data_IF_247343674420
#
_entry.id   IF_247343674420
#
_cell.length_a   1.000
_cell.length_b   1.000
_cell.length_c   1.000
_cell.angle_alpha   90.00
_cell.angle_beta   90.00
_cell.angle_gamma   90.00
#
_symmetry.space_group_name_H-M   'P 1'
#
loop_
_entity.id
_entity.type
_entity.pdbx_description
1 polymer ?
#
# COMPACT_ATOMS: atom_id res chain seq x y z
N UNK A 1 17.45 -81.89 11.92
CA UNK A 1 18.32 -81.71 13.05
C UNK A 1 19.57 -80.41 12.93
N UNK A 2 18.65 -79.22 12.68
CA UNK A 2 19.24 -77.74 13.39
C UNK A 2 20.95 -78.26 13.90
N UNK A 3 21.79 -77.44 13.18
CA UNK A 3 22.51 -76.42 14.26
C UNK A 3 23.48 -75.49 13.14
N UNK A 4 22.90 -74.16 13.26
CA UNK A 4 23.63 -72.75 12.82
C UNK A 4 24.81 -72.60 13.49
N UNK A 5 26.18 -71.89 12.15
CA UNK A 5 27.37 -71.62 13.42
C UNK A 5 27.34 -70.37 13.76
N UNK A 6 27.95 -70.00 14.63
CA UNK A 6 28.31 -69.12 15.14
C UNK A 6 29.38 -68.61 15.19
N UNK A 7 29.38 -67.29 14.48
CA UNK A 7 30.66 -66.91 13.91
C UNK A 7 31.23 -65.97 15.44
N UNK A 8 32.39 -65.74 15.85
CA UNK A 8 32.85 -65.51 16.98
C UNK A 8 33.47 -64.10 16.66
N UNK A 9 32.47 -63.46 17.48
CA UNK A 9 32.86 -61.63 17.28
C UNK A 9 34.20 -61.61 17.97
N UNK A 10 34.97 -60.54 17.38
CA UNK A 10 36.78 -60.05 17.29
C UNK A 10 37.30 -59.60 16.73
N UNK A 11 37.80 -58.11 16.96
CA UNK A 11 38.82 -57.19 15.96
C UNK A 11 37.86 -56.22 15.30
N UNK A 12 37.51 -55.12 16.04
CA UNK A 12 37.21 -53.68 15.23
C UNK A 12 37.53 -52.81 16.31
N UNK A 13 38.65 -52.14 16.01
CA UNK A 13 39.61 -51.32 16.10
C UNK A 13 38.98 -49.70 16.42
N UNK A 14 38.90 -49.39 18.20
CA UNK A 14 38.29 -48.08 18.96
C UNK A 14 39.32 -47.01 18.33
N UNK A 15 39.05 -46.45 17.43
CA UNK A 15 40.12 -44.94 17.74
C UNK A 15 39.09 -44.02 19.14
N UNK A 16 40.06 -43.72 19.77
CA UNK A 16 40.46 -42.79 21.36
C UNK A 16 39.79 -41.51 20.96
N UNK A 17 38.19 -41.43 21.75
CA UNK A 17 37.51 -39.99 21.82
C UNK A 17 38.23 -39.14 22.28
N UNK A 18 38.85 -38.61 21.58
CA UNK A 18 39.59 -37.38 22.69
C UNK A 18 38.29 -35.99 22.57
N UNK A 19 37.77 -36.41 23.98
CA UNK A 19 36.52 -35.30 24.48
C UNK A 19 37.69 -33.82 24.44
N UNK A 20 37.12 -33.20 23.35
CA UNK A 20 36.55 -31.68 22.98
C UNK A 20 35.49 -31.26 22.99
N UNK A 21 35.04 -30.50 24.12
CA UNK A 21 33.72 -29.83 23.97
C UNK A 21 33.63 -28.85 22.80
N UNK A 22 33.01 -29.22 21.46
CA UNK A 22 33.20 -28.54 20.74
C UNK A 22 31.74 -27.32 20.80
N UNK A 23 32.24 -26.16 22.17
CA UNK A 23 30.64 -25.13 21.89
C UNK A 23 30.66 -24.41 20.72
N UNK A 24 30.08 -24.87 20.02
CA UNK A 24 29.51 -24.45 18.69
C UNK A 24 28.15 -23.41 19.41
N UNK A 25 29.14 -21.99 19.92
CA UNK A 25 28.11 -21.24 19.98
C UNK A 25 28.05 -20.39 18.79
N UNK A 26 27.45 -21.24 18.06
CA UNK A 26 26.77 -20.47 16.81
C UNK A 26 25.17 -19.25 17.22
N UNK A 27 26.04 -17.84 17.34
CA UNK A 27 24.37 -17.50 17.56
C UNK A 27 23.81 -17.43 16.33
N UNK A 28 22.26 -18.38 16.26
CA UNK A 28 21.67 -18.59 15.35
C UNK A 28 20.74 -17.73 15.59
N UNK A 29 20.59 -16.65 14.03
CA UNK A 29 19.58 -15.72 13.90
C UNK A 29 18.54 -16.42 12.78
N UNK A 30 17.57 -16.82 13.39
CA UNK A 30 16.89 -17.35 12.18
C UNK A 30 16.62 -15.97 10.81
N UNK A 31 16.32 -16.41 9.42
CA UNK A 31 16.16 -15.14 8.71
C UNK A 31 15.15 -14.14 8.54
N UNK A 32 14.28 -14.60 9.20
CA UNK A 32 13.13 -13.30 9.40
C UNK A 32 13.15 -12.62 10.16
N UNK A 33 14.21 -12.60 11.04
CA UNK A 33 14.33 -11.63 12.19
C UNK A 33 14.51 -10.39 11.49
N UNK A 34 16.00 -10.27 10.62
CA UNK A 34 16.34 -8.98 9.68
C UNK A 34 15.63 -9.17 8.08
N UNK A 35 14.99 -9.64 8.01
CA UNK A 35 14.54 -10.12 6.42
C UNK A 35 13.09 -9.94 6.20
N UNK A 36 12.75 -9.57 5.53
CA UNK A 36 10.54 -8.98 4.97
C UNK A 36 10.98 -10.55 4.36
N UNK A 37 9.48 -11.52 4.35
CA UNK A 37 9.60 -12.12 3.76
C UNK A 37 8.00 -11.74 2.76
N UNK A 38 8.80 -11.71 1.50
CA UNK A 38 7.51 -10.85 0.66
C UNK A 38 6.92 -12.32 -0.15
N UNK A 39 5.56 -12.14 -0.43
CA UNK A 39 5.05 -13.76 -1.14
C UNK A 39 4.77 -12.87 -2.31
N UNK A 40 5.38 -13.46 -3.31
CA UNK A 40 5.43 -12.69 -4.83
C UNK A 40 4.14 -14.17 -5.66
N UNK A 41 3.35 -13.60 -6.51
CA UNK A 41 3.44 -14.38 -7.19
C UNK A 41 4.13 -15.45 -8.30
N UNK A 42 3.78 -16.45 -8.69
CA UNK A 42 4.89 -17.04 -10.23
C UNK A 42 4.73 -16.34 -10.87
N UNK A 43 6.30 -16.70 -11.66
CA UNK A 43 6.28 -15.92 -12.77
C UNK A 43 5.57 -16.03 -13.62
N UNK A 44 5.07 -17.37 -13.69
CA UNK A 44 3.78 -17.47 -15.14
C UNK A 44 2.61 -17.44 -14.34
N UNK A 45 1.74 -17.06 -13.56
CA UNK A 45 0.80 -15.88 -12.71
C UNK A 45 1.14 -14.06 -13.86
N UNK A 46 2.48 -14.15 -13.48
CA UNK A 46 2.64 -12.59 -13.72
C UNK A 46 2.60 -12.30 -15.02
N UNK A 47 3.24 -13.13 -16.02
CA UNK A 47 3.01 -13.38 -17.65
C UNK A 47 1.82 -13.41 -18.04
N UNK A 48 0.29 -14.33 -17.39
CA UNK A 48 -0.74 -14.60 -17.79
C UNK A 48 -1.27 -13.25 -17.34
N UNK A 49 -1.04 -12.45 -16.00
CA UNK A 49 -1.91 -10.80 -15.87
C UNK A 49 -1.56 -10.32 -17.21
N UNK A 50 -0.42 -10.19 -17.48
CA UNK A 50 -0.10 -8.86 -18.25
C UNK A 50 -0.50 -9.26 -19.83
N UNK A 51 -1.06 -10.64 -20.35
CA UNK A 51 -1.59 -10.91 -21.22
C UNK A 51 -3.10 -10.45 -21.19
N UNK A 52 -3.75 -10.33 -19.72
CA UNK A 52 -4.98 -9.49 -19.40
C UNK A 52 -4.91 -7.58 -19.69
N UNK A 53 -4.93 -7.25 -20.63
CA UNK A 53 -4.43 -5.75 -21.38
C UNK A 53 -5.63 -5.13 -20.36
N UNK A 54 -4.96 -4.67 -19.77
CA UNK A 54 -6.53 -3.38 -19.50
C UNK A 54 -6.63 -2.77 -20.69
N UNK A 55 -7.96 -2.07 -21.16
CA UNK A 55 -8.49 -1.44 -22.16
C UNK A 55 -7.83 -0.05 -22.06
N UNK A 56 -6.93 0.31 -23.39
CA UNK A 56 -6.55 1.72 -23.11
C UNK A 56 -7.23 3.04 -22.89
N UNK A 57 -6.56 3.39 -22.00
CA UNK A 57 -7.33 4.74 -21.55
C UNK A 57 -7.46 5.87 -22.47
N UNK A 58 -8.81 7.04 -22.20
CA UNK A 58 -9.05 7.68 -23.65
C UNK A 58 -8.16 8.58 -23.52
N UNK A 59 -7.39 9.09 -22.24
CA UNK A 59 -5.92 10.30 -21.84
C UNK A 59 -5.00 9.54 -21.74
N UNK A 60 -4.08 10.59 -21.78
CA UNK A 60 -3.26 9.58 -21.90
C UNK A 60 -2.40 10.41 -20.08
N UNK A 61 -3.10 11.74 -19.54
CA UNK A 61 -2.61 12.07 -18.44
C UNK A 61 -4.09 12.24 -17.45
N UNK A 62 -4.23 12.09 -16.45
CA UNK A 62 -5.39 12.73 -15.73
C UNK A 62 -4.50 13.04 -14.04
N UNK A 63 -5.10 14.26 -13.93
CA UNK A 63 -4.12 14.47 -12.63
C UNK A 63 -5.58 15.68 -11.95
N UNK A 64 -5.68 14.70 -10.65
CA UNK A 64 -6.21 15.05 -9.29
C UNK A 64 -5.73 16.21 -8.46
N UNK A 65 -5.56 17.26 -7.95
CA UNK A 65 -4.61 17.43 -7.34
C UNK A 65 -5.19 19.04 -6.62
N UNK A 66 -4.73 19.42 -5.03
CA UNK A 66 -5.06 20.58 -4.50
C UNK A 66 -6.09 20.43 -3.65
N UNK A 67 -6.54 18.96 -3.37
CA UNK A 67 -8.02 19.22 -2.56
C UNK A 67 -8.18 18.99 -1.41
N UNK A 68 -9.29 19.64 -1.11
CA UNK A 68 -9.92 19.90 0.20
C UNK A 68 -10.37 18.93 1.31
N UNK A 69 -9.53 19.09 2.07
CA UNK A 69 -10.18 18.01 2.97
C UNK A 69 -10.31 18.34 4.44
N UNK A 70 -11.45 19.93 4.72
CA UNK A 70 -11.82 20.50 5.76
C UNK A 70 -12.17 21.47 5.69
N UNK A 71 -13.43 21.76 5.97
CA UNK A 71 -13.89 23.23 6.43
C UNK A 71 -13.60 24.37 7.26
N UNK A 72 -12.24 24.32 7.31
CA UNK A 72 -11.34 24.91 8.10
C UNK A 72 -10.27 25.70 6.71
N UNK A 73 -10.23 25.00 5.80
CA UNK A 73 -9.50 25.62 4.84
C UNK A 73 -9.67 26.86 4.43
N UNK A 74 -9.13 27.64 3.94
CA UNK A 74 -9.01 29.04 3.93
C UNK A 74 -10.08 29.09 2.13
N UNK A 75 -9.77 28.61 1.31
CA UNK A 75 -10.99 28.48 0.19
C UNK A 75 -12.61 28.51 0.30
N UNK A 76 -12.45 27.98 2.06
CA UNK A 76 -14.43 28.48 2.92
C UNK A 76 -14.44 29.88 2.37
N UNK A 77 -15.02 30.49 1.98
CA UNK A 77 -15.82 31.69 1.97
C UNK A 77 -16.75 31.71 3.04
N UNK A 78 -16.38 32.34 4.26
CA UNK A 78 -17.48 32.28 5.54
C UNK A 78 -18.74 32.79 5.33
N UNK A 79 -18.89 33.74 4.17
CA UNK A 79 -19.90 34.52 4.41
C UNK A 79 -21.37 33.61 3.65
N UNK A 80 -21.42 32.91 2.64
CA UNK A 80 -21.97 31.89 1.82
C UNK A 80 -22.76 30.91 2.68
N UNK A 81 -22.08 30.11 3.59
CA UNK A 81 -22.70 28.77 4.63
C UNK A 81 -23.50 28.96 5.61
N UNK A 82 -24.42 30.21 5.81
CA UNK A 82 -25.17 30.20 6.24
C UNK A 82 -26.88 30.23 5.89
N UNK A 83 -26.95 29.48 4.46
CA UNK A 83 -28.21 29.85 3.73
C UNK A 83 -28.11 28.38 2.81
N UNK A 84 -27.35 27.46 3.27
CA UNK A 84 -27.08 26.18 2.72
C UNK A 84 -27.43 25.35 3.52
N UNK A 85 -27.37 25.44 5.36
CA UNK A 85 -27.35 24.64 6.34
C UNK A 85 -28.87 23.91 5.89
N UNK A 86 -29.95 24.60 5.45
CA UNK A 86 -31.90 24.16 5.28
C UNK A 86 -31.74 23.04 4.56
N UNK A 87 -30.84 22.82 3.93
CA UNK A 87 -30.93 21.31 3.03
C UNK A 87 -30.44 20.38 3.07
N UNK A 88 -29.70 19.57 4.06
CA UNK A 88 -29.64 18.46 3.77
C UNK A 88 -30.55 17.04 4.30
N UNK A 89 -30.68 16.74 3.55
CA UNK A 89 -31.05 14.82 3.27
C UNK A 89 -30.43 14.04 4.14
N UNK A 90 -31.00 12.99 5.01
CA UNK A 90 -30.12 12.70 5.84
C UNK A 90 -29.70 11.06 5.19
N UNK A 91 -29.45 11.06 3.96
CA UNK A 91 -28.92 9.86 2.97
C UNK A 91 -27.50 10.26 2.87
N UNK A 92 -27.28 11.56 2.62
CA UNK A 92 -25.81 12.20 2.36
C UNK A 92 -24.83 12.08 4.01
N UNK A 93 -25.47 11.76 4.98
CA UNK A 93 -24.28 12.06 6.36
C UNK A 93 -24.12 10.73 6.56
N UNK A 94 -24.28 9.13 5.87
CA UNK A 94 -23.77 8.70 6.38
C UNK A 94 -22.78 8.17 5.69
N UNK A 95 -22.86 8.72 3.68
CA UNK A 95 -21.20 8.58 2.84
C UNK A 95 -20.33 9.71 3.52
N UNK A 96 -20.96 10.67 3.76
CA UNK A 96 -19.94 11.84 4.43
C UNK A 96 -19.31 11.15 5.51
N UNK A 97 -19.69 10.50 6.64
CA UNK A 97 -19.23 10.07 7.56
C UNK A 97 -18.14 8.75 7.39
N UNK A 98 -18.58 8.03 6.63
CA UNK A 98 -17.20 7.16 6.18
C UNK A 98 -16.29 7.61 5.38
N UNK A 99 -16.53 8.73 4.28
CA UNK A 99 -15.58 9.45 4.21
C UNK A 99 -14.68 10.43 5.38
N UNK A 100 -14.93 10.73 5.75
CA UNK A 100 -14.81 11.35 6.81
C UNK A 100 -13.60 10.01 7.91
N UNK A 101 -14.31 9.40 8.27
CA UNK A 101 -13.11 8.24 8.72
C UNK A 101 -12.42 7.80 7.98
N UNK A 102 -12.78 7.63 7.24
CA UNK A 102 -11.51 6.97 6.46
C UNK A 102 -10.06 7.82 6.17
N UNK A 103 -10.31 9.00 6.18
CA UNK A 103 -9.51 10.33 6.10
C UNK A 103 -8.86 10.39 6.88
N UNK A 104 -9.97 10.19 8.44
CA UNK A 104 -9.09 10.65 9.77
C UNK A 104 -8.17 9.49 9.99
N UNK A 105 -8.73 7.89 10.03
CA UNK A 105 -7.79 6.70 10.07
C UNK A 105 -6.22 6.84 9.35
N UNK A 106 -6.42 7.63 8.12
CA UNK A 106 -5.53 7.82 7.29
C UNK A 106 -4.01 8.69 7.92
N UNK A 107 -5.11 9.87 8.27
CA UNK A 107 -4.00 10.83 9.33
C UNK A 107 -3.81 10.31 10.21
N UNK A 108 -4.53 9.57 11.38
CA UNK A 108 -3.79 8.64 12.24
C UNK A 108 -2.68 7.29 12.19
N UNK A 109 -2.87 6.83 11.21
CA UNK A 109 -1.65 5.77 10.48
C UNK A 109 -0.62 7.06 10.62
N UNK A 110 0.08 8.42 9.89
CA UNK A 110 1.21 8.59 9.89
C UNK A 110 1.11 9.59 11.69
N UNK A 111 0.35 9.35 12.31
CA UNK A 111 0.73 10.03 13.40
C UNK A 111 -0.02 11.84 13.45
N UNK A 112 -0.98 12.16 12.18
CA UNK A 112 -0.98 13.04 12.11
C UNK A 112 -2.37 13.54 12.51
N UNK A 113 -2.71 14.94 12.65
CA UNK A 113 -4.25 15.82 13.18
C UNK A 113 -5.02 15.98 12.18
N UNK A 114 -5.11 14.90 11.56
CA UNK A 114 -6.08 15.16 9.80
C UNK A 114 -5.41 15.92 8.92
N UNK A 115 -5.81 16.46 7.77
CA UNK A 115 -5.04 16.67 6.45
C UNK A 115 -4.85 18.11 6.47
N UNK A 116 -4.25 19.05 6.17
CA UNK A 116 -4.01 20.48 6.04
C UNK A 116 -3.40 20.65 4.53
N UNK A 117 -4.14 21.52 3.47
CA UNK A 117 -4.14 21.93 2.69
C UNK A 117 -2.47 21.96 2.40
N UNK A 118 -1.89 21.13 0.81
CA UNK A 118 -0.38 21.48 0.62
C UNK A 118 -0.27 22.08 -0.59
N UNK A 119 0.11 23.11 -0.46
CA UNK A 119 0.20 24.38 -1.62
C UNK A 119 1.02 24.10 -2.54
N UNK A 120 2.26 23.33 -2.91
CA UNK A 120 2.95 22.24 -4.09
C UNK A 120 2.15 21.72 -4.77
N UNK A 121 1.20 21.31 -4.35
CA UNK A 121 0.44 19.95 -4.87
C UNK A 121 0.01 20.93 -6.53
N UNK A 122 -0.56 22.21 -6.08
CA UNK A 122 -1.41 22.87 -7.02
C UNK A 122 -0.03 23.42 -8.61
N UNK A 123 1.31 23.72 -7.71
CA UNK A 123 2.31 24.16 -8.64
C UNK A 123 3.02 22.95 -9.77
N UNK A 124 2.96 21.60 -8.41
CA UNK A 124 3.38 20.26 -9.42
C UNK A 124 2.27 19.80 -10.51
N UNK A 125 1.17 20.17 -10.06
CA UNK A 125 -0.20 19.52 -11.45
C UNK A 125 -0.15 20.66 -12.25
N UNK A 126 -0.02 21.96 -12.33
CA UNK A 126 0.48 22.88 -13.43
C UNK A 126 1.41 22.90 -13.81
N UNK A 127 2.58 22.35 -13.24
CA UNK A 127 3.77 21.99 -14.37
C UNK A 127 3.84 20.67 -15.07
N UNK A 128 3.59 19.58 -14.30
CA UNK A 128 2.96 18.51 -14.92
C UNK A 128 2.11 18.47 -16.36
N UNK A 129 0.78 19.18 -16.33
CA UNK A 129 -0.31 19.40 -17.54
C UNK A 129 1.00 20.01 -18.38
N UNK A 130 1.94 20.92 -18.37
CA UNK A 130 2.30 21.43 -19.28
C UNK A 130 3.22 20.73 -20.08
N UNK A 131 3.71 19.42 -19.80
CA UNK A 131 4.49 18.40 -20.04
C UNK A 131 3.46 17.47 -21.44
N UNK A 132 1.95 17.78 -21.51
CA UNK A 132 1.44 16.71 -22.47
C UNK A 132 0.19 17.93 -22.95
N UNK A 133 -0.02 17.80 -24.22
CA UNK A 133 -1.23 18.20 -24.40
C UNK A 133 -2.82 18.09 -24.14
N UNK A 134 -3.28 19.52 -23.91
CA UNK A 134 -4.44 19.41 -23.16
C UNK A 134 -5.38 18.60 -23.83
N UNK A 135 -5.42 18.45 -24.89
CA UNK A 135 -6.49 17.28 -25.27
C UNK A 135 -6.59 15.84 -24.84
N UNK A 136 -4.92 15.88 -24.63
CA UNK A 136 -5.13 14.52 -24.04
C UNK A 136 -4.92 14.25 -22.18
N UNK A 137 -5.27 15.41 -22.33
CA UNK A 137 -4.63 15.92 -20.52
C UNK A 137 -6.42 15.80 -19.55
N UNK A 138 -6.39 15.68 -18.52
CA UNK A 138 -7.59 15.83 -17.82
C UNK A 138 -7.19 16.22 -16.68
N UNK A 139 -7.38 17.71 -16.13
CA UNK A 139 -7.47 18.20 -14.77
C UNK A 139 -8.73 18.50 -14.14
N UNK A 140 -8.33 18.14 -12.69
CA UNK A 140 -9.67 17.99 -11.46
C UNK A 140 -8.29 18.59 -10.40
N UNK A 141 -9.41 19.67 -10.39
CA UNK A 141 -9.02 20.40 -8.53
C UNK A 141 -9.62 21.41 -7.72
N UNK A 142 -9.05 20.88 -6.39
CA UNK A 142 -9.72 22.02 -5.27
C UNK A 142 -10.75 20.96 -5.01
N UNK A 143 -12.24 21.63 -5.03
CA UNK A 143 -13.49 20.96 -4.24
C UNK A 143 -14.16 19.56 -5.37
N UNK A 144 -13.48 19.53 -6.75
CA UNK A 144 -13.56 18.90 -7.78
C UNK A 144 -12.60 17.55 -7.66
N UNK A 145 -11.32 17.65 -6.76
CA UNK A 145 -10.50 16.96 -6.77
C UNK A 145 -11.30 15.67 -5.14
N UNK A 146 -11.98 15.23 -5.42
CA UNK A 146 -13.08 14.63 -4.70
C UNK A 146 -12.37 12.70 -5.09
N UNK A 147 -12.81 11.91 -3.49
CA UNK A 147 -13.03 10.30 -4.03
C UNK A 147 -14.15 9.82 -5.03
N UNK A 148 -14.80 10.67 -5.30
CA UNK A 148 -15.87 10.50 -6.36
C UNK A 148 -15.34 10.34 -7.68
N UNK A 149 -14.45 11.21 -8.18
CA UNK A 149 -13.46 11.49 -9.24
C UNK A 149 -12.12 10.66 -9.79
N UNK A 150 -11.72 10.65 -7.89
CA UNK A 150 -10.69 9.42 -8.08
C UNK A 150 -11.04 7.79 -8.24
N UNK A 151 -12.31 7.35 -8.41
CA UNK A 151 -12.64 6.56 -8.12
C UNK A 151 -14.15 6.11 -9.47
N UNK A 152 -14.10 7.43 -9.98
CA UNK A 152 -14.82 6.89 -11.13
C UNK A 152 -14.63 6.02 -12.22
N UNK A 153 -15.06 5.47 -12.75
CA UNK A 153 -14.77 4.69 -14.00
C UNK A 153 -14.81 5.70 -15.36
N UNK A 154 -13.50 5.87 -15.92
CA UNK A 154 -13.21 6.57 -16.67
C UNK A 154 -13.62 5.97 -17.99
#
# INVERSE_FOLDING_TARGET
MDNKPKDNRGGGLIPEIDNLPLAINSNYQPLFVNHEIVNLPSASTIAIQRQELRKKAPKALAILADPVYSNTDERFNRTRNKQLNKQKNQQDSLGIELERSALKRSADTFNRQGWGRLPGTRKEADTILKLVPKENSLEVFDFEANYNWATSSA
#
